data_IF_770349376088
#
_entry.id   IF_770349376088
#
_cell.length_a   1.000
_cell.length_b   1.000
_cell.length_c   1.000
_cell.angle_alpha   90.00
_cell.angle_beta   90.00
_cell.angle_gamma   90.00
#
_symmetry.space_group_name_H-M   'P 1'
#
loop_
_entity.id
_entity.type
_entity.pdbx_description
1 polymer ?
#
# COMPACT_ATOMS: atom_id res chain seq x y z
N UNK A 1 3.77 15.41 -6.92
CA UNK A 1 3.37 14.28 -7.45
C UNK A 1 4.09 13.76 -8.80
N UNK A 2 4.35 12.73 -9.48
CA UNK A 2 4.35 12.11 -10.90
C UNK A 2 3.53 11.20 -11.12
N UNK A 3 2.87 11.44 -12.16
CA UNK A 3 1.52 10.52 -12.58
C UNK A 3 2.38 9.75 -13.43
N UNK A 4 1.75 8.82 -13.97
CA UNK A 4 2.08 7.65 -15.39
C UNK A 4 2.73 8.11 -16.60
N UNK A 5 1.89 9.40 -17.13
CA UNK A 5 2.18 10.28 -18.52
C UNK A 5 3.44 11.16 -18.06
N UNK A 6 4.08 11.24 -16.90
CA UNK A 6 5.31 12.23 -17.13
C UNK A 6 4.61 13.34 -16.12
N UNK A 7 3.57 13.77 -16.12
CA UNK A 7 3.31 15.41 -15.81
C UNK A 7 3.37 15.28 -14.29
N UNK A 8 3.83 15.85 -13.90
CA UNK A 8 4.27 16.78 -12.08
C UNK A 8 3.09 17.63 -12.01
N UNK A 9 2.26 17.21 -10.64
CA UNK A 9 1.62 18.21 -9.85
C UNK A 9 2.06 18.15 -8.41
N UNK A 10 1.66 19.76 -7.75
CA UNK A 10 2.03 19.80 -6.63
C UNK A 10 0.70 19.71 -5.81
N UNK A 11 0.60 19.57 -4.83
CA UNK A 11 -1.11 19.15 -3.84
C UNK A 11 -0.19 19.06 -2.46
N UNK A 12 -0.95 19.82 -1.65
CA UNK A 12 -0.61 20.02 -0.27
C UNK A 12 -2.26 19.97 0.35
N UNK A 13 -3.25 18.84 0.24
CA UNK A 13 -4.14 18.75 0.84
C UNK A 13 -3.97 17.56 2.10
N UNK A 14 -4.70 17.54 3.61
CA UNK A 14 -4.50 16.54 4.03
C UNK A 14 -5.63 15.61 4.18
N UNK A 15 -5.98 14.64 3.81
CA UNK A 15 -7.04 13.49 3.55
C UNK A 15 -6.11 12.10 3.36
N UNK A 16 -7.51 10.39 3.36
CA UNK A 16 -6.93 9.73 3.25
C UNK A 16 -7.60 9.48 1.11
N UNK A 17 -6.16 8.93 0.39
CA UNK A 17 -6.18 9.33 -1.40
C UNK A 17 -5.66 8.25 -1.77
N UNK A 18 -6.74 7.70 -2.65
CA UNK A 18 -6.18 6.77 -3.53
C UNK A 18 -4.75 7.74 -4.41
N UNK A 19 -3.96 6.71 -4.61
CA UNK A 19 -2.77 7.11 -5.22
C UNK A 19 -3.02 6.23 -6.83
N UNK A 20 -3.57 5.15 -7.05
CA UNK A 20 -3.89 4.64 -7.87
C UNK A 20 -5.07 3.41 -7.24
N UNK A 21 -6.45 3.54 -8.45
CA UNK A 21 -7.48 2.18 -7.65
C UNK A 21 -8.08 1.96 -9.27
N UNK A 22 -9.26 0.74 -9.28
CA UNK A 22 -10.01 0.92 -9.91
C UNK A 22 -11.05 1.56 -10.33
N UNK A 23 -10.42 2.09 -11.67
CA UNK A 23 -11.56 3.20 -12.26
C UNK A 23 -12.30 4.42 -11.37
N UNK A 24 -13.41 4.89 -11.70
CA UNK A 24 -13.79 5.94 -10.88
C UNK A 24 -14.48 5.50 -9.87
N UNK A 25 -14.55 4.35 -8.67
CA UNK A 25 -15.85 4.01 -8.05
C UNK A 25 -15.47 4.21 -6.79
N UNK A 26 -16.54 4.67 -5.49
CA UNK A 26 -16.49 5.22 -4.91
C UNK A 26 -15.70 3.88 -3.80
N UNK A 27 -16.27 2.67 -4.09
CA UNK A 27 -15.74 1.28 -3.49
C UNK A 27 -14.80 0.46 -4.56
N UNK A 28 -13.85 0.61 -4.84
CA UNK A 28 -12.63 0.60 -5.68
C UNK A 28 -12.55 -1.42 -5.23
N UNK A 29 -12.30 -2.72 -6.00
CA UNK A 29 -11.65 -3.63 -5.56
C UNK A 29 -10.57 -3.58 -5.26
N UNK A 30 -9.50 -3.10 -5.71
CA UNK A 30 -8.13 -2.29 -6.09
C UNK A 30 -7.74 -1.34 -5.95
N UNK A 31 -6.64 -1.31 -5.32
CA UNK A 31 -6.18 0.00 -5.22
C UNK A 31 -4.73 0.28 -4.06
N UNK A 32 -4.06 1.26 -4.06
CA UNK A 32 -2.80 1.96 -2.92
C UNK A 32 -3.25 3.21 -3.12
N UNK A 33 -3.87 2.95 -1.24
CA UNK A 33 -4.13 4.23 -0.22
C UNK A 33 -2.95 4.41 0.59
N UNK A 34 -3.23 5.81 0.87
CA UNK A 34 -2.61 6.49 1.57
C UNK A 34 -2.60 7.94 2.08
N UNK A 35 -2.62 7.74 3.71
CA UNK A 35 -3.24 8.69 4.28
C UNK A 35 -1.92 10.22 4.47
N UNK A 36 -2.33 11.07 4.14
CA UNK A 36 -1.75 12.57 4.43
C UNK A 36 -2.31 13.44 5.20
N UNK A 37 -1.27 14.17 6.09
CA UNK A 37 -1.38 15.29 6.92
C UNK A 37 -0.72 16.79 6.78
N UNK A 38 -1.61 17.75 7.13
CA UNK A 38 -0.68 18.79 6.98
C UNK A 38 0.06 19.10 7.88
N UNK A 39 1.77 19.51 7.87
CA UNK A 39 2.20 20.11 8.43
C UNK A 39 3.05 21.20 8.49
N UNK A 40 2.37 22.55 8.61
CA UNK A 40 2.77 23.83 8.60
C UNK A 40 2.30 23.74 6.58
N UNK A 41 3.00 24.39 5.90
CA UNK A 41 3.02 24.22 4.67
C UNK A 41 3.13 23.38 3.65
N UNK A 42 3.42 22.08 4.02
CA UNK A 42 3.61 21.04 3.06
C UNK A 42 2.66 20.02 3.94
N UNK A 43 2.32 18.90 2.76
CA UNK A 43 1.58 17.83 3.47
C UNK A 43 2.52 16.41 3.75
N UNK A 44 2.67 15.91 4.58
CA UNK A 44 3.43 14.41 4.55
C UNK A 44 2.41 13.51 5.11
N UNK A 45 3.29 12.19 4.72
CA UNK A 45 2.37 11.14 4.70
C UNK A 45 2.16 10.88 6.13
N UNK A 46 0.96 10.34 6.88
CA UNK A 46 1.01 10.27 8.27
C UNK A 46 0.68 9.35 8.61
N UNK A 47 0.12 8.15 7.73
CA UNK A 47 -0.31 6.56 8.41
C UNK A 47 0.08 5.56 7.41
N UNK A 48 -0.50 4.52 7.33
CA UNK A 48 -0.23 3.73 6.39
C UNK A 48 -0.68 3.32 5.37
N UNK A 49 0.41 2.84 4.09
CA UNK A 49 0.22 2.77 2.76
C UNK A 49 -0.71 1.35 3.00
N UNK A 50 -2.18 1.52 2.35
CA UNK A 50 -2.69 0.16 2.06
C UNK A 50 -2.91 -0.29 0.26
N UNK A 51 -2.21 -1.28 0.30
CA UNK A 51 -2.59 -2.62 -1.14
C UNK A 51 -4.15 -3.48 -0.64
N UNK A 52 -5.11 -2.79 -1.12
CA UNK A 52 -5.95 -3.12 -1.66
C UNK A 52 -5.68 -4.32 -2.32
N UNK A 53 -5.67 -5.65 -2.36
CA UNK A 53 -5.47 -6.88 -3.97
C UNK A 53 -6.82 -7.32 -3.76
N UNK A 54 -8.22 -7.24 -3.08
CA UNK A 54 -9.21 -7.36 -4.07
C UNK A 54 -10.33 -6.69 -2.66
N UNK A 55 -11.59 -7.02 -2.56
CA UNK A 55 -12.42 -6.62 -1.89
C UNK A 55 -12.21 -7.32 -0.32
N UNK A 56 -11.48 -8.49 -0.32
CA UNK A 56 -11.46 -8.96 1.18
C UNK A 56 -10.06 -9.03 1.49
N UNK A 57 -9.10 -8.39 0.82
CA UNK A 57 -7.64 -8.64 0.82
C UNK A 57 -7.07 -6.89 1.37
N UNK A 58 -6.63 -6.93 2.15
CA UNK A 58 -6.08 -5.27 2.84
C UNK A 58 -4.86 -5.79 3.54
N UNK A 59 -3.50 -5.26 2.17
CA UNK A 59 -2.27 -5.13 2.81
C UNK A 59 -1.54 -3.55 3.41
N UNK A 60 -1.31 -3.92 4.62
CA UNK A 60 -1.11 -2.72 5.43
C UNK A 60 0.39 -2.44 5.61
N UNK A 61 0.90 -1.60 4.95
CA UNK A 61 2.46 -0.79 5.44
C UNK A 61 2.77 -0.02 6.28
N UNK A 62 2.95 -0.06 7.29
CA UNK A 62 3.38 0.59 8.75
C UNK A 62 4.10 1.69 8.71
N UNK A 63 4.15 3.12 8.46
CA UNK A 63 5.14 3.51 8.45
C UNK A 63 6.30 3.32 9.47
N UNK A 64 7.73 3.93 9.50
CA UNK A 64 8.58 3.82 10.62
C UNK A 64 8.97 2.47 11.24
N UNK A 65 7.90 1.65 11.28
CA UNK A 65 8.07 0.27 12.56
C UNK A 65 8.64 -1.16 10.69
N UNK A 66 8.72 -0.71 9.62
CA UNK A 66 8.88 -1.78 8.83
C UNK A 66 8.11 -2.52 8.96
N UNK A 67 6.34 -2.90 9.43
CA UNK A 67 5.82 -4.07 9.68
C UNK A 67 4.83 -4.15 8.06
N UNK A 68 4.63 -5.02 7.90
CA UNK A 68 3.07 -5.70 6.98
C UNK A 68 2.33 -5.90 8.02
N UNK A 69 0.93 -5.73 7.60
CA UNK A 69 -0.04 -6.60 8.22
C UNK A 69 -1.15 -7.21 6.85
N UNK A 70 -2.06 -7.99 6.99
CA UNK A 70 -2.56 -8.71 6.60
C UNK A 70 -4.07 -8.71 7.13
N UNK A 71 -5.14 -8.22 6.44
CA UNK A 71 -6.19 -7.80 7.40
C UNK A 71 -6.21 -7.74 8.83
N UNK A 72 -5.56 -6.83 9.31
CA UNK A 72 -4.58 -6.51 10.53
C UNK A 72 -4.19 -7.69 11.66
N UNK A 73 -3.22 -8.84 10.71
CA UNK A 73 -2.56 -9.72 11.19
C UNK A 73 -1.16 -9.89 10.48
N UNK A 74 -0.37 -9.35 11.74
CA UNK A 74 0.91 -8.86 11.36
C UNK A 74 1.64 -9.88 10.58
N UNK A 75 2.64 -9.76 9.63
CA UNK A 75 3.22 -10.44 8.84
C UNK A 75 4.58 -10.99 9.12
N UNK A 76 5.41 -12.14 9.30
CA UNK A 76 7.03 -11.72 9.37
C UNK A 76 7.20 -11.80 8.07
N UNK A 77 8.58 -10.57 7.59
CA UNK A 77 8.84 -9.87 6.33
C UNK A 77 10.59 -10.45 6.22
N UNK A 78 10.67 -11.75 5.52
CA UNK A 78 11.90 -11.61 5.26
C UNK A 78 12.59 -10.62 4.74
N UNK A 79 14.04 -10.49 4.64
CA UNK A 79 15.14 -9.96 4.27
C UNK A 79 15.54 -10.55 3.10
N UNK A 80 15.92 -12.27 3.28
CA UNK A 80 16.43 -12.79 2.44
C UNK A 80 15.56 -13.72 0.57
N UNK A 81 14.51 -13.56 1.04
CA UNK A 81 13.66 -13.75 0.10
C UNK A 81 12.18 -13.26 -0.07
N UNK A 82 11.23 -13.08 -1.19
CA UNK A 82 9.90 -12.45 -1.34
C UNK A 82 9.32 -14.13 -0.93
N UNK A 83 8.42 -13.76 0.22
CA UNK A 83 7.71 -14.57 1.07
C UNK A 83 6.27 -14.14 0.85
N UNK A 84 5.38 -15.02 0.33
CA UNK A 84 3.55 -14.74 -0.08
C UNK A 84 3.54 -14.47 1.72
N UNK A 85 2.63 -13.18 1.32
CA UNK A 85 1.35 -13.09 2.62
C UNK A 85 0.17 -13.85 2.95
N UNK A 86 -0.17 -14.12 3.92
CA UNK A 86 -0.45 -15.11 4.49
C UNK A 86 -1.59 -14.57 5.17
N UNK A 87 -2.77 -14.41 5.29
CA UNK A 87 -4.26 -13.53 5.83
C UNK A 87 -4.80 -14.56 6.78
N UNK A 88 -5.78 -13.94 7.54
CA UNK A 88 -6.11 -14.60 8.80
C UNK A 88 -6.67 -16.19 8.19
N UNK A 89 -6.63 -17.05 9.38
CA UNK A 89 -6.57 -18.00 8.98
C UNK A 89 -5.75 -19.25 8.57
N UNK A 90 -4.31 -18.88 7.56
CA UNK A 90 -3.47 -19.51 6.74
C UNK A 90 -4.01 -19.16 5.44
N UNK A 91 -4.80 -18.54 5.07
CA UNK A 91 -5.49 -17.84 3.85
C UNK A 91 -4.01 -17.50 2.69
N UNK A 92 -3.60 -18.23 1.87
CA UNK A 92 -2.66 -17.45 1.11
C UNK A 92 -2.85 -16.13 0.13
N UNK A 93 -2.14 -15.25 0.29
CA UNK A 93 -2.54 -14.00 -0.53
C UNK A 93 -1.77 -14.37 -1.66
N UNK A 94 -2.13 -13.30 -2.76
CA UNK A 94 -1.23 -14.05 -3.83
C UNK A 94 -0.06 -12.38 -4.18
N UNK A 95 -0.10 -11.75 -2.73
CA UNK A 95 0.76 -10.68 -2.50
C UNK A 95 2.12 -11.35 -1.75
N UNK A 96 3.13 -11.29 -2.56
CA UNK A 96 4.64 -11.41 -1.51
C UNK A 96 5.11 -10.05 -1.32
N UNK A 97 5.77 -10.04 -0.05
CA UNK A 97 6.61 -9.29 0.46
C UNK A 97 7.88 -9.57 1.10
N UNK A 98 8.39 -8.75 0.52
CA UNK A 98 10.61 -9.12 1.29
C UNK A 98 10.72 -7.38 1.99
N UNK A 99 11.98 -7.71 2.96
CA UNK A 99 12.99 -6.44 2.90
C UNK A 99 13.56 -6.49 1.87
N UNK A 100 13.98 -5.00 1.55
CA UNK A 100 15.34 -4.81 0.53
C UNK A 100 15.75 -3.64 0.89
N UNK A 101 16.56 -3.73 1.61
CA UNK A 101 17.70 -2.33 1.91
C UNK A 101 16.52 -1.69 3.22
N UNK A 102 16.36 -0.54 2.92
CA UNK A 102 15.39 0.27 3.86
C UNK A 102 13.97 0.16 3.76
N UNK A 103 13.90 -0.26 2.13
CA UNK A 103 12.86 -0.30 2.21
C UNK A 103 12.02 -1.71 2.18
N UNK A 104 10.58 -1.50 2.29
CA UNK A 104 9.69 -2.96 2.23
C UNK A 104 9.31 -3.04 0.86
N UNK A 105 8.88 -4.37 -0.05
CA UNK A 105 8.83 -4.63 -1.44
C UNK A 105 7.53 -5.27 -1.16
N UNK A 106 6.67 -4.96 -2.58
CA UNK A 106 5.35 -6.04 -2.43
C UNK A 106 5.28 -6.07 -3.88
N UNK A 107 4.89 -6.89 -4.16
CA UNK A 107 5.17 -7.36 -5.54
C UNK A 107 3.07 -8.66 -5.26
N UNK A 108 2.43 -7.80 -6.20
CA UNK A 108 1.22 -8.43 -6.13
C UNK A 108 0.76 -9.10 -7.42
N UNK A 109 -0.64 -9.30 -8.42
CA UNK A 109 -1.28 -9.31 -9.53
C UNK A 109 -0.80 -8.63 -9.83
N UNK A 110 -0.80 -8.51 -11.36
CA UNK A 110 -1.02 -7.59 -12.02
C UNK A 110 -2.81 -7.00 -12.04
N UNK A 111 -2.88 -5.83 -11.69
CA UNK A 111 -4.00 -5.01 -11.51
C UNK A 111 -4.35 -4.13 -12.52
N UNK A 112 -3.27 -3.15 -12.96
CA UNK A 112 -3.59 -2.39 -14.04
C UNK A 112 -3.13 -2.26 -15.37
N UNK A 113 -3.80 -2.42 -16.71
CA UNK A 113 -3.71 -2.63 -17.47
C UNK A 113 -3.97 -1.15 -18.42
#
# INVERSE_FOLDING_TARGET
FKVFSGAIFDWHIGCNHALVQEGTSMNPEFGVFMDFKRRGRISVISGPTIYQEDRNTRVVLHPGIRKVSVNGFEQPISSRSPTFLVGPGGTKTTVMAWKHGSCIRLYGKPKIL
#
